data_IF_550009613206
#
_entry.id   IF_550009613206
#
_cell.length_a   1.000
_cell.length_b   1.000
_cell.length_c   1.000
_cell.angle_alpha   90.00
_cell.angle_beta   90.00
_cell.angle_gamma   90.00
#
_symmetry.space_group_name_H-M   'P 1'
#
loop_
_entity.id
_entity.type
_entity.pdbx_description
1 polymer ?
#
# COMPACT_ATOMS: atom_id res chain seq x y z
N UNK A 1 20.65 -21.80 1.74
CA UNK A 1 19.06 -21.31 1.78
C UNK A 1 19.22 -19.64 1.63
N UNK A 2 19.37 -19.36 0.32
CA UNK A 2 19.59 -18.11 0.08
C UNK A 2 18.84 -17.09 -0.74
N UNK A 3 17.89 -18.13 -1.53
CA UNK A 3 16.99 -18.17 -2.42
C UNK A 3 15.66 -17.28 -2.69
N UNK A 4 14.94 -16.81 -1.35
CA UNK A 4 13.83 -16.97 -1.23
C UNK A 4 13.76 -15.51 -0.96
N UNK A 5 14.26 -14.28 -0.67
CA UNK A 5 14.40 -13.18 -0.66
C UNK A 5 14.64 -12.11 -1.58
N UNK A 6 14.68 -12.25 -2.78
CA UNK A 6 15.14 -11.37 -4.09
C UNK A 6 14.38 -11.23 -5.00
N UNK A 7 13.13 -12.18 -4.98
CA UNK A 7 12.43 -12.58 -6.00
C UNK A 7 10.69 -11.73 -6.09
N UNK A 8 10.09 -10.92 -5.04
CA UNK A 8 9.36 -10.26 -5.40
C UNK A 8 9.21 -8.70 -4.90
N UNK A 9 10.15 -7.94 -5.30
CA UNK A 9 10.20 -6.61 -4.94
C UNK A 9 10.86 -5.86 -6.08
N UNK A 10 10.47 -5.50 -7.02
CA UNK A 10 10.87 -4.73 -8.14
C UNK A 10 9.14 -4.66 -9.12
N UNK A 11 8.47 -4.56 -8.39
CA UNK A 11 7.06 -4.43 -9.74
C UNK A 11 6.80 -2.64 -9.80
N UNK A 12 7.61 -2.43 -10.46
CA UNK A 12 7.47 -0.65 -10.37
C UNK A 12 8.98 -0.04 -10.87
N UNK A 13 10.17 -1.16 -10.33
CA UNK A 13 11.20 -0.18 -10.54
C UNK A 13 12.10 -1.11 -10.97
N UNK A 14 12.41 -1.64 -12.00
CA UNK A 14 13.72 -2.57 -12.61
C UNK A 14 14.86 -1.80 -12.29
N UNK A 15 15.74 -2.22 -11.25
CA UNK A 15 16.93 -2.22 -10.91
C UNK A 15 18.32 -2.95 -11.78
N UNK A 16 18.37 -2.62 -12.65
CA UNK A 16 19.56 -3.14 -13.88
C UNK A 16 20.61 -3.27 -12.96
N UNK A 17 21.08 -4.41 -12.55
CA UNK A 17 22.05 -4.76 -11.98
C UNK A 17 23.02 -5.94 -12.58
N UNK A 18 24.30 -4.87 -13.16
CA UNK A 18 25.48 -6.13 -13.32
C UNK A 18 26.04 -6.74 -12.18
N UNK A 19 26.76 -7.74 -12.73
CA UNK A 19 27.65 -8.60 -11.63
C UNK A 19 28.10 -7.71 -10.06
N UNK A 20 28.45 -6.77 -10.57
CA UNK A 20 28.97 -6.08 -9.53
C UNK A 20 27.90 -5.15 -8.74
N UNK A 21 26.55 -4.65 -9.48
CA UNK A 21 25.33 -4.15 -8.62
C UNK A 21 24.77 -5.79 -7.82
N UNK A 22 24.76 -6.80 -8.71
CA UNK A 22 23.78 -7.77 -8.01
C UNK A 22 25.02 -8.48 -6.55
N UNK A 23 26.08 -8.06 -6.42
CA UNK A 23 27.01 -8.82 -5.17
C UNK A 23 26.92 -7.58 -4.08
N UNK A 24 26.95 -6.61 -4.69
CA UNK A 24 26.34 -4.81 -3.87
C UNK A 24 25.03 -5.21 -3.20
N UNK A 25 24.28 -5.54 -3.28
CA UNK A 25 23.01 -5.64 -3.34
C UNK A 25 22.85 -6.79 -2.24
N UNK A 26 23.59 -8.30 -2.27
CA UNK A 26 23.91 -9.04 -1.51
C UNK A 26 24.70 -8.88 -0.08
N UNK A 27 25.53 -7.96 -0.88
CA UNK A 27 26.39 -7.37 0.56
C UNK A 27 25.78 -6.81 1.49
N UNK A 28 24.72 -5.64 1.03
CA UNK A 28 23.50 -4.77 1.81
C UNK A 28 22.63 -5.60 2.18
N UNK A 29 22.22 -6.34 1.92
CA UNK A 29 20.68 -7.28 2.48
C UNK A 29 21.73 -8.43 3.83
N UNK A 30 22.94 -8.78 3.20
CA UNK A 30 23.64 -9.24 4.47
C UNK A 30 24.14 -8.31 5.78
N UNK A 31 24.01 -7.05 5.70
CA UNK A 31 24.29 -6.44 6.55
C UNK A 31 23.55 -5.92 7.47
N UNK A 32 22.38 -5.74 6.65
CA UNK A 32 20.92 -5.32 7.43
C UNK A 32 21.01 -4.16 7.49
N UNK A 33 21.82 -3.47 7.58
CA UNK A 33 21.87 -1.57 7.33
C UNK A 33 22.87 -1.32 5.76
N UNK A 34 22.82 0.13 5.74
CA UNK A 34 23.17 1.04 4.65
C UNK A 34 22.79 1.58 3.92
N UNK A 35 23.68 1.73 2.68
CA UNK A 35 22.83 1.76 1.50
C UNK A 35 23.86 1.79 0.53
N UNK A 36 23.37 1.54 -0.66
CA UNK A 36 24.64 1.28 -2.30
C UNK A 36 23.81 1.77 -3.50
N UNK A 37 24.08 2.56 -4.42
CA UNK A 37 23.55 2.89 -5.49
C UNK A 37 23.65 1.45 -6.66
N UNK A 38 22.72 1.58 -7.53
CA UNK A 38 22.91 0.57 -8.17
C UNK A 38 21.79 0.90 -9.63
N UNK A 39 22.37 1.24 -10.48
CA UNK A 39 21.74 1.33 -11.72
C UNK A 39 21.46 2.81 -11.65
N UNK A 40 22.12 4.04 -10.65
CA UNK A 40 21.68 5.49 -10.55
C UNK A 40 20.37 5.31 -9.46
N UNK A 41 20.07 4.12 -8.94
CA UNK A 41 18.89 3.98 -8.38
C UNK A 41 19.72 3.60 -6.54
N UNK A 42 19.34 4.26 -5.56
CA UNK A 42 19.88 4.34 -4.44
C UNK A 42 18.99 3.31 -3.50
N UNK A 43 19.67 2.15 -2.86
CA UNK A 43 19.28 1.01 -2.02
C UNK A 43 19.60 1.06 -0.97
N UNK A 44 18.45 1.43 0.08
CA UNK A 44 18.92 1.11 1.74
C UNK A 44 18.80 -0.29 1.79
N UNK A 45 19.50 -0.98 3.02
CA UNK A 45 19.15 -2.01 4.34
C UNK A 45 18.65 -1.30 5.40
N UNK A 46 17.41 -1.71 5.94
CA UNK A 46 17.23 -1.26 7.27
C UNK A 46 16.55 -2.68 7.24
N UNK A 47 16.92 -3.36 8.56
CA UNK A 47 16.74 -4.33 9.26
C UNK A 47 16.76 -5.53 7.81
N UNK A 48 15.74 -6.49 8.27
CA UNK A 48 15.00 -7.54 6.67
C UNK A 48 15.22 -7.08 5.32
N UNK A 49 15.04 -5.45 5.22
CA UNK A 49 14.05 -5.11 3.93
C UNK A 49 15.18 -3.89 3.32
N UNK A 50 14.95 -4.01 2.11
CA UNK A 50 16.03 -3.34 1.06
C UNK A 50 15.02 -2.29 0.66
N UNK A 51 15.25 -0.87 0.39
CA UNK A 51 14.01 0.28 -0.16
C UNK A 51 14.94 0.89 -1.26
N UNK A 52 14.24 1.27 -2.16
CA UNK A 52 15.00 1.95 -3.62
C UNK A 52 14.15 3.50 -3.34
N UNK A 53 15.24 4.00 -3.09
CA UNK A 53 15.24 5.44 -2.67
C UNK A 53 15.02 6.18 -4.07
N UNK A 54 14.17 7.35 -4.24
CA UNK A 54 13.95 8.03 -5.73
C UNK A 54 13.05 6.89 -6.59
N UNK A 55 13.09 5.95 -6.52
CA UNK A 55 12.19 4.88 -7.76
C UNK A 55 10.93 5.63 -7.38
N UNK A 56 10.30 6.17 -8.65
CA UNK A 56 8.75 6.87 -9.02
C UNK A 56 7.84 5.39 -8.20
N UNK A 57 7.11 5.78 -7.57
CA UNK A 57 6.68 4.91 -6.87
C UNK A 57 5.13 4.75 -8.01
N UNK A 58 5.42 3.77 -8.51
CA UNK A 58 4.64 3.71 -9.56
C UNK A 58 2.89 2.84 -9.31
N UNK A 59 1.85 3.93 -9.46
CA UNK A 59 0.55 3.53 -9.07
C UNK A 59 0.17 2.76 -9.91
N UNK A 60 -0.46 1.51 -9.58
CA UNK A 60 -0.68 -0.07 -10.11
C UNK A 60 -1.93 0.17 -10.65
N UNK A 61 -2.82 -0.07 -11.05
CA UNK A 61 -4.01 -0.21 -11.24
C UNK A 61 -4.85 -1.16 -10.24
N UNK A 62 -6.08 -1.07 -9.48
CA UNK A 62 -6.43 -1.94 -8.57
C UNK A 62 -7.68 -2.10 -9.44
N UNK A 63 -7.82 -3.59 -10.40
CA UNK A 63 -9.04 -3.86 -11.10
C UNK A 63 -10.24 -4.00 -10.34
N UNK A 64 -11.46 -3.51 -10.93
CA UNK A 64 -12.48 -4.15 -9.70
C UNK A 64 -13.99 -4.35 -10.56
N UNK A 65 -14.65 -5.79 -10.20
CA UNK A 65 -13.42 -6.77 -9.58
C UNK A 65 -12.33 -7.44 -9.94
N UNK A 66 -11.58 -7.87 -9.04
CA UNK A 66 -9.79 -8.22 -8.86
C UNK A 66 -9.07 -8.38 -8.01
N UNK A 67 -7.69 -8.38 -8.01
CA UNK A 67 -6.90 -8.64 -7.00
C UNK A 67 -5.36 -7.82 -7.98
N UNK A 68 -4.49 -7.24 -6.65
CA UNK A 68 -3.64 -6.86 -7.08
C UNK A 68 -2.85 -7.16 -5.83
N UNK A 69 -1.77 -7.59 -6.22
CA UNK A 69 -0.35 -7.66 -5.48
C UNK A 69 0.78 -6.29 -5.24
N UNK A 70 0.72 -6.05 -3.91
CA UNK A 70 1.84 -4.74 -3.84
C UNK A 70 2.31 -5.17 -2.43
N UNK A 71 3.85 -5.28 -3.20
CA UNK A 71 4.90 -5.39 -2.16
C UNK A 71 4.59 -6.86 -1.34
N UNK A 72 4.46 -6.95 0.18
CA UNK A 72 4.07 -8.08 0.68
C UNK A 72 2.33 -8.38 1.43
N UNK A 73 1.78 -7.80 0.67
CA UNK A 73 0.54 -6.99 0.77
C UNK A 73 -0.26 -7.65 -0.76
N UNK A 74 -1.90 -8.32 -0.59
CA UNK A 74 -2.68 -8.85 -1.56
C UNK A 74 -3.72 -7.90 -1.37
N UNK A 75 -4.27 -6.89 -2.04
CA UNK A 75 -5.63 -6.03 -2.23
C UNK A 75 -6.54 -6.84 -3.03
N UNK A 76 -7.45 -7.30 -2.80
CA UNK A 76 -8.31 -7.84 -3.25
C UNK A 76 -9.82 -7.16 -3.41
N UNK A 77 -10.32 -6.80 -4.41
CA UNK A 77 -11.61 -5.87 -4.74
C UNK A 77 -12.60 -6.90 -5.32
N UNK A 78 -14.09 -6.66 -5.06
CA UNK A 78 -15.16 -7.52 -5.26
C UNK A 78 -16.06 -6.06 -5.58
N UNK A 79 -16.71 -6.32 -6.72
CA UNK A 79 -18.11 -5.68 -6.88
C UNK A 79 -19.96 -5.64 -6.31
N UNK A 80 -20.67 -6.16 -5.12
CA UNK A 80 -21.62 -6.56 -5.38
C UNK A 80 -22.79 -5.89 -5.39
N UNK A 81 -23.98 -6.60 -5.70
CA UNK A 81 -25.27 -5.63 -5.67
C UNK A 81 -26.21 -5.05 -4.62
N UNK A 82 -25.50 -5.59 -3.35
CA UNK A 82 -26.47 -5.32 -2.38
C UNK A 82 -25.10 -4.82 -1.14
N UNK A 83 -25.44 -4.97 -0.01
CA UNK A 83 -24.83 -3.83 1.08
C UNK A 83 -25.42 -5.15 1.84
N UNK A 84 -24.79 -5.75 2.66
CA UNK A 84 -24.48 -6.38 3.95
C UNK A 84 -23.58 -5.97 5.26
N UNK A 85 -24.33 -5.87 6.07
CA UNK A 85 -23.13 -5.21 7.43
C UNK A 85 -21.65 -5.81 7.74
N UNK A 86 -21.59 -7.16 7.60
CA UNK A 86 -20.78 -7.87 7.04
C UNK A 86 -19.85 -7.55 6.23
N UNK A 87 -20.43 -6.80 5.05
CA UNK A 87 -19.47 -6.42 3.46
C UNK A 87 -18.81 -5.27 4.38
N UNK A 88 -19.64 -4.04 5.10
CA UNK A 88 -18.96 -2.41 5.35
C UNK A 88 -17.62 -2.61 5.83
N UNK A 89 -17.09 -4.21 6.34
CA UNK A 89 -15.86 -4.50 7.41
C UNK A 89 -15.70 -3.63 8.29
N UNK A 90 -14.58 -3.64 9.10
CA UNK A 90 -13.93 -3.26 10.12
C UNK A 90 -13.03 -1.37 10.16
N UNK A 91 -13.62 -1.18 8.75
CA UNK A 91 -12.83 0.04 8.15
C UNK A 91 -11.32 0.64 8.37
N UNK A 92 -10.38 -0.96 8.55
CA UNK A 92 -9.32 -1.40 8.49
C UNK A 92 -8.91 -2.52 7.70
N UNK A 93 -9.28 -3.65 7.77
CA UNK A 93 -8.44 -4.86 6.75
C UNK A 93 -9.59 -4.86 5.96
N UNK A 94 -11.07 -4.25 6.07
CA UNK A 94 -11.85 -4.91 5.25
C UNK A 94 -12.68 -3.36 5.19
N UNK A 95 -12.86 -2.53 4.16
CA UNK A 95 -13.61 -1.98 3.49
C UNK A 95 -14.79 -1.62 2.72
N UNK A 96 -15.57 -0.89 2.51
CA UNK A 96 -16.62 -1.19 1.67
C UNK A 96 -17.22 0.97 1.22
N UNK A 97 -16.67 1.22 -0.51
CA UNK A 97 -17.22 2.10 -1.17
C UNK A 97 -18.48 1.84 -1.77
N UNK A 98 -19.43 2.91 -1.60
CA UNK A 98 -20.48 2.88 -2.64
C UNK A 98 -20.08 3.39 -4.15
N UNK A 99 -20.17 2.02 -4.87
CA UNK A 99 -19.72 1.88 -5.91
C UNK A 99 -19.89 2.95 -7.03
N UNK A 100 -20.83 3.77 -6.63
CA UNK A 100 -21.56 4.82 -7.78
C UNK A 100 -20.92 5.91 -7.56
N UNK A 101 -20.61 6.15 -6.64
CA UNK A 101 -19.82 7.32 -5.67
C UNK A 101 -18.26 7.57 -5.74
N UNK A 102 -17.23 6.53 -6.36
CA UNK A 102 -16.32 6.03 -6.67
C UNK A 102 -15.86 6.86 -8.14
N UNK A 103 -15.30 8.01 -7.89
CA UNK A 103 -15.55 8.93 -9.57
C UNK A 103 -14.19 8.89 -10.43
N UNK A 104 -13.62 7.73 -9.90
CA UNK A 104 -12.00 7.36 -10.61
C UNK A 104 -11.69 6.10 -10.56
N UNK A 105 -11.06 5.51 -11.73
CA UNK A 105 -10.54 4.25 -11.35
C UNK A 105 -9.42 3.77 -10.00
N UNK A 106 -9.35 2.84 -9.82
CA UNK A 106 -8.48 2.71 -8.41
C UNK A 106 -7.43 2.40 -8.52
N UNK A 107 -6.00 3.32 -8.13
CA UNK A 107 -5.02 2.51 -8.07
C UNK A 107 -4.30 2.18 -6.92
N UNK A 108 -3.48 2.09 -6.81
CA UNK A 108 -2.48 1.22 -5.45
C UNK A 108 -1.16 2.12 -5.66
N UNK A 109 -0.29 3.05 -4.69
CA UNK A 109 0.93 3.40 -5.20
C UNK A 109 1.32 3.66 -3.75
N UNK A 110 2.50 3.63 -3.15
CA UNK A 110 3.43 4.12 -1.31
C UNK A 110 3.22 5.07 -1.52
N UNK A 111 3.21 5.34 -0.47
CA UNK A 111 2.91 6.43 0.66
C UNK A 111 4.52 7.22 0.52
N UNK A 112 3.88 8.47 0.38
CA UNK A 112 4.96 9.59 -0.01
C UNK A 112 4.84 10.37 1.08
N UNK A 113 5.92 11.32 1.40
CA UNK A 113 5.79 12.24 2.39
C UNK A 113 4.90 13.45 2.16
N UNK A 114 3.87 13.80 2.67
CA UNK A 114 3.03 15.03 2.28
C UNK A 114 1.91 14.42 2.06
N UNK A 115 1.61 13.07 2.12
CA UNK A 115 0.46 12.64 1.11
C UNK A 115 -0.80 12.59 2.47
N UNK A 116 -2.18 13.04 2.39
CA UNK A 116 -3.27 13.77 3.29
C UNK A 116 -4.66 12.81 2.53
N UNK A 117 -5.31 12.46 3.42
CA UNK A 117 -6.48 11.99 3.38
C UNK A 117 -7.57 12.35 4.69
N UNK A 118 -8.71 12.42 4.09
CA UNK A 118 -9.93 12.72 5.15
C UNK A 118 -10.41 11.36 6.01
N UNK A 119 -9.68 11.13 6.83
CA UNK A 119 -10.76 9.90 7.85
C UNK A 119 -11.74 9.36 8.07
N UNK A 120 -12.40 8.56 7.54
CA UNK A 120 -14.25 8.12 7.79
C UNK A 120 -14.15 8.83 9.05
N UNK A 121 -15.50 9.62 9.58
CA UNK A 121 -15.96 9.87 10.60
C UNK A 121 -15.29 10.87 11.86
N UNK A 122 -14.29 11.57 11.19
CA UNK A 122 -13.03 12.33 11.97
C UNK A 122 -13.30 13.68 11.28
N UNK A 123 -14.14 14.18 10.40
CA UNK A 123 -14.27 15.28 9.97
C UNK A 123 -13.22 16.52 9.47
N UNK A 124 -11.97 15.83 9.58
CA UNK A 124 -10.82 16.73 9.41
C UNK A 124 -9.93 15.82 8.34
N UNK A 125 -9.14 16.55 7.71
CA UNK A 125 -8.01 16.31 7.16
C UNK A 125 -7.15 15.95 8.05
N UNK A 126 -6.25 14.20 7.08
CA UNK A 126 -5.11 13.68 8.44
C UNK A 126 -3.59 13.61 7.19
N UNK A 127 -2.34 13.87 7.63
CA UNK A 127 -1.03 13.81 7.34
C UNK A 127 -1.39 11.91 7.07
N UNK A 128 -1.21 11.24 6.41
CA UNK A 128 -0.50 9.53 6.54
C UNK A 128 0.64 9.98 7.23
N UNK A 129 1.59 10.59 7.85
CA UNK A 129 2.70 10.31 8.26
C UNK A 129 2.45 10.56 9.71
N UNK A 130 1.33 11.29 9.81
CA UNK A 130 0.56 11.21 11.30
C UNK A 130 0.08 10.49 11.55
N UNK A 131 -0.45 9.77 10.88
CA UNK A 131 -1.62 8.43 11.13
C UNK A 131 -0.56 7.30 11.27
N UNK A 132 0.43 7.32 10.80
CA UNK A 132 1.45 6.35 10.74
C UNK A 132 2.11 6.03 11.74
N UNK A 133 2.48 7.74 12.97
CA UNK A 133 2.74 7.97 14.05
C UNK A 133 2.05 7.01 14.93
N UNK A 134 1.11 7.73 15.09
CA UNK A 134 -0.27 7.54 15.97
C UNK A 134 -0.55 5.99 15.65
N UNK A 135 -0.30 5.22 15.01
CA UNK A 135 -0.46 3.73 14.78
C UNK A 135 0.94 3.46 15.07
N UNK A 136 1.43 3.88 15.40
CA UNK A 136 3.32 3.22 15.64
C UNK A 136 3.61 2.38 14.41
N UNK A 137 3.22 2.67 13.08
CA UNK A 137 3.79 2.03 11.70
C UNK A 137 5.13 1.83 11.81
N UNK A 138 5.81 1.13 11.80
CA UNK A 138 7.42 1.05 12.07
C UNK A 138 8.11 1.96 10.81
N UNK A 139 8.70 2.89 11.13
CA UNK A 139 9.30 3.98 10.18
C UNK A 139 10.12 3.05 8.69
N UNK A 140 10.48 2.04 8.84
CA UNK A 140 11.42 1.28 8.07
C UNK A 140 9.92 0.72 6.91
N UNK A 141 8.86 0.35 7.42
CA UNK A 141 8.03 0.12 6.68
C UNK A 141 6.61 1.00 5.64
N UNK A 142 6.87 2.64 6.57
CA UNK A 142 6.35 3.45 5.46
C UNK A 142 6.72 3.49 4.30
N UNK A 143 7.54 4.20 3.80
CA UNK A 143 8.18 3.87 2.04
C UNK A 143 7.24 3.20 1.09
N UNK A 144 6.86 1.98 1.80
CA UNK A 144 6.46 0.54 0.97
C UNK A 144 4.74 0.42 1.31
N UNK A 145 3.88 1.37 2.33
CA UNK A 145 3.43 1.23 2.53
C UNK A 145 1.82 1.57 1.57
N UNK A 146 1.41 0.58 1.30
CA UNK A 146 0.38 0.93 0.03
C UNK A 146 -0.99 1.91 0.47
N UNK A 147 -1.33 2.90 -0.01
CA UNK A 147 -2.46 3.50 -0.38
C UNK A 147 -3.40 3.19 -1.61
N UNK A 148 -4.95 3.09 -1.34
CA UNK A 148 -5.60 2.97 -2.57
C UNK A 148 -6.18 4.19 -2.92
N UNK A 149 -5.74 4.74 -4.06
CA UNK A 149 -6.09 5.96 -4.51
C UNK A 149 -7.48 5.78 -5.48
N UNK A 150 -8.51 6.68 -5.90
CA UNK A 150 -9.42 7.10 -6.96
C UNK A 150 -9.00 8.43 -7.03
N UNK A 151 -8.72 8.24 -8.47
CA UNK A 151 -8.26 9.71 -8.65
C UNK A 151 -7.31 10.34 -7.98
N UNK A 152 -7.34 11.75 -7.49
CA UNK A 152 -6.16 12.25 -6.72
C UNK A 152 -6.81 12.45 -5.46
N UNK A 153 -7.36 11.61 -4.81
CA UNK A 153 -7.93 11.03 -3.68
C UNK A 153 -7.82 9.91 -3.00
N UNK A 154 -7.13 10.24 -1.82
CA UNK A 154 -7.02 8.45 -0.94
C UNK A 154 -8.07 8.04 -0.61
N UNK A 155 -8.68 6.87 -1.39
CA UNK A 155 -9.42 5.96 -0.93
C UNK A 155 -9.39 5.20 0.96
N UNK A 156 -8.35 4.70 0.88
CA UNK A 156 -7.92 3.75 1.67
C UNK A 156 -5.82 3.95 2.11
N UNK A 157 -5.74 3.83 3.13
CA UNK A 157 -4.74 3.85 3.97
C UNK A 157 -4.81 2.39 4.50
N UNK A 158 -4.24 1.58 3.28
CA UNK A 158 -4.20 -0.02 3.31
C UNK A 158 -4.61 -1.26 4.67
N UNK A 159 -5.24 -1.72 5.14
CA UNK A 159 -5.25 -2.03 6.61
C UNK A 159 -4.72 -1.45 8.11
N UNK A 160 -5.44 -0.05 7.60
CA UNK A 160 -5.13 1.19 8.97
C UNK A 160 -6.39 1.82 8.78
N UNK A 161 -6.57 2.39 7.74
CA UNK A 161 -7.98 3.37 8.09
C UNK A 161 -8.53 3.84 6.38
N UNK A 162 -9.61 3.58 6.43
CA UNK A 162 -10.56 4.13 5.16
C UNK A 162 -10.75 5.35 5.07
N UNK A 163 -10.64 6.08 4.67
CA UNK A 163 -11.13 7.59 3.66
C UNK A 163 -12.65 7.29 3.86
N UNK A 164 -12.92 8.89 3.86
CA UNK A 164 -14.45 9.35 3.90
C UNK A 164 -15.07 9.19 2.47
N UNK A 165 -14.49 9.10 1.53
CA UNK A 165 -15.19 8.94 0.29
C UNK A 165 -15.74 7.80 0.11
N UNK A 166 -16.81 8.56 -1.48
CA UNK A 166 -17.55 7.42 -1.37
C UNK A 166 -18.81 6.42 0.25
N UNK A 167 -18.92 7.25 0.98
CA UNK A 167 -19.41 7.15 1.99
C UNK A 167 -20.58 5.96 1.65
N UNK A 168 -20.49 4.56 2.25
CA UNK A 168 -21.93 3.49 2.36
C UNK A 168 -23.13 4.06 2.82
N UNK A 169 -24.30 4.29 2.15
CA UNK A 169 -25.42 4.47 3.00
C UNK A 169 -26.77 3.97 2.79
N UNK A 170 -27.22 3.89 3.79
CA UNK A 170 -28.86 3.22 3.67
C UNK A 170 -29.76 3.33 2.13
N UNK A 171 -28.88 4.51 1.14
CA UNK A 171 -29.58 4.68 -0.48
C UNK A 171 -28.61 3.72 -1.49
N UNK A 172 -27.10 3.40 -0.83
CA UNK A 172 -26.45 2.47 -1.89
C UNK A 172 -26.66 1.72 -2.46
N UNK A 173 -26.80 1.20 -3.40
CA UNK A 173 -27.11 0.13 -4.25
C UNK A 173 -26.22 -1.49 -5.00
N UNK A 174 -24.79 -0.79 -4.92
CA UNK A 174 -23.28 -1.45 -4.82
C UNK A 174 -22.25 -1.05 -4.28
N UNK A 175 -21.62 -1.87 -3.98
CA UNK A 175 -21.05 -1.86 -3.09
C UNK A 175 -19.43 -2.48 -3.83
N UNK A 176 -18.25 -1.31 -3.34
CA UNK A 176 -16.65 -2.00 -3.80
C UNK A 176 -16.49 -1.92 -2.45
N UNK A 177 -16.62 -3.41 -2.18
CA UNK A 177 -15.52 -4.05 -1.25
C UNK A 177 -14.06 -4.38 -1.45
N UNK A 178 -13.04 -3.60 -0.63
CA UNK A 178 -11.95 -4.18 -0.43
C UNK A 178 -11.32 -4.92 0.67
N UNK A 179 -11.12 -5.39 0.61
CA UNK A 179 -10.10 -6.97 1.31
C UNK A 179 -8.68 -6.85 1.44
N UNK A 180 -7.57 -6.43 2.22
CA UNK A 180 -6.42 -6.67 2.71
C UNK A 180 -5.96 -8.04 3.28
N UNK A 181 -5.12 -8.68 2.69
CA UNK A 181 -4.59 -9.84 3.20
C UNK A 181 -2.98 -9.73 3.16
N UNK A 182 -2.35 -10.24 4.23
CA UNK A 182 -0.71 -10.52 4.04
C UNK A 182 0.00 -10.55 5.36
N UNK A 183 1.52 -10.76 5.13
CA UNK A 183 2.50 -11.08 6.74
C UNK A 183 2.53 -9.90 7.23
N UNK A 184 2.27 -8.84 6.51
CA UNK A 184 3.02 -7.26 7.20
C UNK A 184 1.29 -6.98 8.02
N UNK A 185 0.33 -7.14 7.32
CA UNK A 185 -0.82 -6.78 8.42
C UNK A 185 -1.00 -7.60 9.69
N UNK A 186 -0.29 -8.44 9.78
CA UNK A 186 -0.48 -9.19 11.36
C UNK A 186 1.24 -9.16 11.90
N UNK A 187 2.15 -8.25 11.71
CA UNK A 187 3.32 -7.71 11.88
C UNK A 187 3.05 -5.71 13.05
N UNK A 188 2.09 -5.66 12.23
CA UNK A 188 1.68 -4.03 12.73
C UNK A 188 1.23 -3.77 14.25
N UNK A 189 0.82 -5.22 15.21
CA UNK A 189 0.31 -5.78 16.16
C UNK A 189 1.01 -7.03 16.65
#
# INVERSE_FOLDING_TARGET
>A
MATRVLRKWLTGAHVRAGRHGALALLALARAGRGAVSVGGMLIRAQSDHLFVEGAPSLALPLPVPGRLSFNDMVITSRLKDSQSESDLGDGRLTVAFDADHLHSELEVRSWRAGDRFYPFGMGSEVKVGDLFTNLKVPRALRPSWPLVWCGQDIAWVVGLRRAALAPVTPATRRIVNLEVNGALVRKAW
#
